data_IF_500282092562
#
_entry.id   IF_500282092562
#
_cell.length_a   1.000
_cell.length_b   1.000
_cell.length_c   1.000
_cell.angle_alpha   90.00
_cell.angle_beta   90.00
_cell.angle_gamma   90.00
#
_symmetry.space_group_name_H-M   'P 1'
#
loop_
_entity.id
_entity.type
_entity.pdbx_description
1 polymer ?
#
# COMPACT_ATOMS: atom_id res chain seq x y z
N UNK A 1 6.25 -1.94 -4.83
CA UNK A 1 4.22 -1.63 -4.86
C UNK A 1 4.09 -0.56 -5.34
N UNK A 2 4.48 0.16 -4.38
CA UNK A 2 4.24 1.78 -4.93
C UNK A 2 4.20 2.48 -6.27
N UNK A 3 5.37 2.51 -6.46
CA UNK A 3 5.68 2.85 -7.98
C UNK A 3 5.08 2.02 -8.89
N UNK A 4 5.09 1.00 -8.71
CA UNK A 4 4.63 0.20 -9.77
C UNK A 4 2.98 0.33 -9.63
N UNK A 5 2.16 0.62 -8.89
CA UNK A 5 0.81 1.09 -8.64
C UNK A 5 0.53 2.04 -8.81
N UNK A 6 1.53 3.27 -8.76
CA UNK A 6 1.23 4.52 -9.21
C UNK A 6 0.77 4.38 -10.72
N UNK A 7 2.21 3.77 -11.01
CA UNK A 7 2.15 4.20 -12.80
C UNK A 7 0.79 2.95 -13.19
N UNK A 8 0.02 2.43 -12.83
CA UNK A 8 -1.26 2.04 -13.59
C UNK A 8 -2.43 2.86 -12.58
N UNK A 9 -2.37 3.45 -11.77
CA UNK A 9 -3.71 4.30 -11.48
C UNK A 9 -3.81 5.72 -11.57
N UNK A 10 -2.32 6.28 -12.03
CA UNK A 10 -2.45 6.90 -13.07
C UNK A 10 -2.49 7.04 -14.18
N UNK A 11 -2.21 5.81 -14.73
CA UNK A 11 -2.77 5.98 -16.03
C UNK A 11 -4.24 5.90 -16.40
N UNK A 12 -5.07 5.66 -14.85
CA UNK A 12 -6.51 4.97 -15.16
C UNK A 12 -7.01 6.37 -15.26
N UNK A 13 -6.64 7.51 -13.75
CA UNK A 13 -6.46 8.39 -13.00
C UNK A 13 -6.42 9.81 -15.00
N UNK A 14 -6.01 9.52 -15.75
CA UNK A 14 -5.49 9.81 -16.92
C UNK A 14 -6.72 9.55 -18.19
N UNK A 15 -7.02 8.75 -17.62
CA UNK A 15 -8.22 7.94 -18.57
C UNK A 15 -9.86 8.30 -18.58
N UNK A 16 -9.64 8.52 -17.19
CA UNK A 16 -11.11 9.32 -16.33
C UNK A 16 -11.31 10.76 -16.51
N UNK A 17 -10.15 11.00 -16.77
CA UNK A 17 -9.83 12.99 -17.01
C UNK A 17 -10.36 12.97 -18.09
N UNK A 18 -11.45 13.60 -18.41
CA UNK A 18 -12.00 14.10 -19.99
C UNK A 18 -10.78 15.09 -20.87
N UNK A 19 -10.09 14.72 -21.93
CA UNK A 19 -9.38 15.26 -22.62
C UNK A 19 -7.58 15.30 -22.11
N UNK A 20 -7.18 14.20 -21.24
CA UNK A 20 -6.05 14.50 -20.59
C UNK A 20 -5.12 13.50 -21.76
N UNK A 21 -5.72 12.60 -21.87
CA UNK A 21 -5.06 11.53 -22.80
C UNK A 21 -4.91 11.80 -24.05
N UNK A 22 -5.95 12.86 -24.68
CA UNK A 22 -5.29 13.44 -25.87
C UNK A 22 -4.59 15.09 -25.63
N UNK A 23 -4.62 15.54 -25.05
CA UNK A 23 -3.69 16.08 -24.76
C UNK A 23 -1.97 16.67 -24.81
N UNK A 24 -1.27 16.87 -25.70
CA UNK A 24 0.16 16.88 -25.75
C UNK A 24 0.58 17.52 -24.93
N UNK A 25 1.90 17.17 -23.98
CA UNK A 25 2.60 18.20 -22.93
C UNK A 25 0.61 18.82 -21.88
N UNK A 26 0.32 18.29 -21.26
CA UNK A 26 -0.84 18.79 -20.53
C UNK A 26 0.27 18.94 -19.43
N UNK A 27 -0.28 20.46 -19.52
CA UNK A 27 -0.47 21.05 -17.58
C UNK A 27 -1.48 21.57 -17.14
N UNK A 28 -1.67 21.54 -15.68
CA UNK A 28 -3.00 21.61 -15.29
C UNK A 28 -3.08 23.31 -15.17
N UNK A 29 -4.35 23.63 -15.52
CA UNK A 29 -5.00 25.72 -15.07
C UNK A 29 -4.72 25.69 -13.52
N UNK A 30 -3.69 27.37 -13.82
CA UNK A 30 -4.05 27.66 -12.09
C UNK A 30 -4.85 27.43 -11.36
N UNK A 31 -6.29 27.41 -12.17
CA UNK A 31 -7.56 26.86 -11.04
C UNK A 31 -7.71 25.83 -10.46
N UNK A 32 -7.09 24.80 -11.12
CA UNK A 32 -6.95 23.13 -10.67
C UNK A 32 -6.43 23.56 -9.18
N UNK A 33 -6.76 23.26 -8.33
CA UNK A 33 -6.67 22.94 -6.83
C UNK A 33 -5.09 21.46 -7.18
N UNK A 34 -3.96 21.46 -6.17
CA UNK A 34 -3.07 20.54 -6.03
C UNK A 34 -4.28 19.43 -5.59
N UNK A 35 -5.02 19.55 -4.57
CA UNK A 35 -5.79 18.15 -4.39
C UNK A 35 -6.36 17.38 -5.65
N UNK A 36 -6.78 18.03 -6.53
CA UNK A 36 -7.69 17.70 -7.46
C UNK A 36 -6.94 16.87 -9.28
N UNK A 37 -5.37 17.12 -8.74
CA UNK A 37 -4.70 16.38 -9.91
C UNK A 37 -4.92 15.14 -9.92
N UNK A 38 -5.07 14.51 -10.78
CA UNK A 38 -4.74 13.20 -11.76
C UNK A 38 -3.69 12.33 -10.81
N UNK A 39 -2.75 13.01 -10.36
CA UNK A 39 -1.69 12.34 -9.36
C UNK A 39 -1.98 12.12 -8.41
N UNK A 40 -2.96 12.87 -7.48
CA UNK A 40 -3.11 13.38 -5.94
C UNK A 40 -4.33 11.84 -6.09
N UNK A 41 -5.42 11.81 -6.96
CA UNK A 41 -6.07 11.06 -6.92
C UNK A 41 -5.39 9.55 -6.91
N UNK A 42 -4.72 9.07 -8.21
CA UNK A 42 -3.95 8.32 -8.34
C UNK A 42 -3.77 7.60 -7.11
N UNK A 43 -2.53 8.66 -6.11
CA UNK A 43 -1.67 7.92 -4.94
C UNK A 43 -3.01 7.99 -3.99
N UNK A 44 -4.39 8.61 -3.78
CA UNK A 44 -5.33 8.09 -2.48
C UNK A 44 -5.15 6.28 -2.77
N UNK A 45 -5.96 6.54 -4.25
CA UNK A 45 -5.72 4.44 -4.30
C UNK A 45 -4.84 3.52 -4.01
N UNK A 46 -3.58 4.17 -4.68
CA UNK A 46 -2.39 3.29 -3.96
C UNK A 46 -1.75 3.55 -2.81
N UNK A 47 -2.51 4.41 -1.77
CA UNK A 47 -2.19 4.40 -0.34
C UNK A 47 -3.70 3.16 -0.03
N UNK A 48 -4.79 3.39 -0.30
CA UNK A 48 -5.53 2.28 0.40
C UNK A 48 -6.01 1.09 -0.56
N UNK A 49 -4.46 0.76 -1.57
CA UNK A 49 -4.70 -0.83 -1.76
C UNK A 49 -3.72 -1.10 -0.64
N UNK A 50 -2.29 -0.36 -0.98
CA UNK A 50 -1.53 -1.25 0.21
C UNK A 50 -1.73 -0.95 1.68
N UNK A 51 -2.51 -0.05 2.67
CA UNK A 51 -3.01 -0.31 3.44
C UNK A 51 -4.04 -1.76 3.72
N UNK A 52 -4.93 -1.44 2.52
CA UNK A 52 -5.67 -3.22 2.86
C UNK A 52 -5.14 -4.07 2.66
N UNK A 53 -3.89 -4.41 1.72
CA UNK A 53 -2.88 -5.57 1.04
C UNK A 53 -2.40 -5.86 2.76
N UNK A 54 -1.50 -4.98 3.72
CA UNK A 54 -0.66 -4.40 4.75
C UNK A 54 -1.78 -5.58 5.92
N UNK A 55 -2.89 -4.66 6.08
CA UNK A 55 -4.07 -5.14 7.08
C UNK A 55 -3.69 -6.37 6.87
N UNK A 56 -4.79 -7.07 5.65
CA UNK A 56 -4.61 -8.77 5.55
C UNK A 56 -3.43 -9.52 5.42
N UNK A 57 -2.35 -8.67 5.22
CA UNK A 57 -1.36 -9.63 5.50
C UNK A 57 -0.96 -9.67 7.13
N UNK A 58 -1.09 -9.02 7.85
CA UNK A 58 -0.99 -8.60 9.45
C UNK A 58 -2.34 -10.11 9.93
N UNK A 59 -3.37 -9.79 9.09
CA UNK A 59 -4.18 -10.79 10.04
C UNK A 59 -4.33 -12.16 9.43
N UNK A 60 -3.63 -12.04 8.21
CA UNK A 60 -3.17 -13.88 7.76
C UNK A 60 -1.88 -14.11 8.28
N UNK A 61 -0.92 -13.26 8.38
CA UNK A 61 0.27 -13.55 9.58
C UNK A 61 -0.10 -14.23 10.77
N UNK A 62 -0.97 -13.61 11.88
CA UNK A 62 -1.31 -13.34 13.20
C UNK A 62 -2.14 -15.51 13.25
N UNK A 63 -2.95 -15.46 11.92
CA UNK A 63 -4.01 -16.39 11.48
C UNK A 63 -2.72 -18.15 11.71
N UNK A 64 -2.00 -17.26 11.25
CA UNK A 64 -0.95 -18.72 10.39
C UNK A 64 0.28 -18.82 11.71
N UNK A 65 0.64 -17.64 12.79
CA UNK A 65 0.95 -18.10 13.68
C UNK A 65 1.02 -19.03 14.63
N UNK A 66 -1.19 -18.29 15.26
CA UNK A 66 -1.61 -19.57 16.07
C UNK A 66 -1.66 -20.77 15.44
N UNK A 67 -1.86 -20.87 14.07
CA UNK A 67 -2.20 -22.45 13.68
C UNK A 67 -0.94 -23.01 13.63
N UNK A 68 0.20 -22.65 13.67
CA UNK A 68 1.61 -23.55 13.68
C UNK A 68 1.69 -23.99 15.16
N UNK A 69 1.33 -23.16 15.89
CA UNK A 69 1.77 -23.62 17.66
C UNK A 69 3.56 -23.83 17.34
N UNK A 70 3.78 -24.82 18.98
CA UNK A 70 4.85 -25.53 18.88
C UNK A 70 5.22 -26.97 18.27
N UNK A 71 4.53 -26.97 17.55
CA UNK A 71 4.07 -28.34 16.69
C UNK A 71 5.37 -28.75 15.76
N UNK A 72 6.04 -29.99 15.88
CA UNK A 72 6.93 -30.13 15.14
C UNK A 72 8.63 -29.34 15.57
N UNK A 73 8.46 -28.76 16.58
CA UNK A 73 9.70 -28.46 17.33
C UNK A 73 10.71 -29.61 18.35
N UNK A 74 9.84 -30.34 18.66
CA UNK A 74 10.05 -32.05 20.02
C UNK A 74 11.21 -32.56 19.70
N UNK A 75 12.19 -32.14 20.43
CA UNK A 75 13.48 -33.20 20.59
C UNK A 75 15.00 -32.25 19.41
N UNK A 76 13.99 -31.18 19.24
CA UNK A 76 15.03 -30.01 18.34
C UNK A 76 15.97 -29.14 19.97
N UNK A 77 17.16 -28.81 19.27
CA UNK A 77 17.90 -28.46 20.17
C UNK A 77 17.72 -26.68 20.49
N UNK A 78 18.13 -25.93 21.49
CA UNK A 78 17.55 -24.57 21.38
C UNK A 78 17.69 -23.97 20.97
N UNK A 79 18.49 -23.91 19.61
CA UNK A 79 19.37 -22.87 18.55
C UNK A 79 18.80 -22.87 17.51
N UNK A 80 18.31 -24.30 17.22
CA UNK A 80 17.72 -24.90 16.31
C UNK A 80 16.27 -24.33 15.72
N UNK A 81 15.62 -24.48 17.47
CA UNK A 81 14.51 -24.25 17.64
C UNK A 81 14.03 -22.74 17.49
N UNK A 82 14.99 -22.10 17.88
CA UNK A 82 14.64 -20.57 17.79
C UNK A 82 14.80 -20.15 15.98
N UNK A 83 15.89 -20.66 15.74
CA UNK A 83 15.76 -20.44 13.52
C UNK A 83 14.90 -20.86 13.63
N UNK A 84 14.17 -22.16 13.43
CA UNK A 84 13.06 -22.20 13.18
C UNK A 84 11.51 -21.42 13.50
N UNK A 85 11.67 -20.69 14.22
CA UNK A 85 10.98 -20.19 14.90
C UNK A 85 10.98 -18.35 13.78
N UNK A 86 11.98 -18.34 14.06
CA UNK A 86 12.32 -17.07 13.26
C UNK A 86 11.94 -17.55 11.82
N UNK A 87 12.43 -18.32 10.78
CA UNK A 87 11.81 -18.51 9.62
C UNK A 87 10.27 -18.45 9.38
N UNK A 88 9.26 -19.53 10.49
CA UNK A 88 7.71 -19.24 10.62
C UNK A 88 8.13 -17.89 10.39
N UNK A 89 8.17 -17.21 11.80
CA UNK A 89 7.56 -15.77 11.58
C UNK A 89 8.39 -14.54 10.80
N UNK A 90 9.21 -14.80 9.65
CA UNK A 90 9.16 -14.01 8.74
C UNK A 90 8.60 -14.54 7.44
N UNK A 91 8.53 -15.60 7.25
CA UNK A 91 7.53 -16.39 6.13
C UNK A 91 6.37 -16.06 6.38
N UNK A 92 5.59 -16.00 7.75
CA UNK A 92 4.34 -15.08 8.03
C UNK A 92 4.29 -14.18 7.55
N UNK A 93 5.15 -13.02 7.97
CA UNK A 93 5.50 -11.70 7.18
C UNK A 93 5.83 -11.50 5.89
N UNK A 94 5.63 -12.52 4.63
CA UNK A 94 5.36 -12.26 3.45
C UNK A 94 4.44 -11.31 2.92
N UNK A 95 4.25 -10.90 2.30
CA UNK A 95 3.05 -10.15 1.40
C UNK A 95 2.94 -11.30 0.69
N UNK A 96 1.36 -11.38 0.95
CA UNK A 96 0.34 -12.14 -0.40
C UNK A 96 -0.12 -11.88 -1.18
N UNK A 97 0.44 -11.04 -2.31
CA UNK A 97 -0.04 -9.94 -3.10
C UNK A 97 -1.25 -10.61 -4.48
N UNK A 98 -0.69 -11.64 -4.61
CA UNK A 98 -1.71 -12.61 -5.35
C UNK A 98 -2.76 -13.24 -4.97
N UNK A 99 -3.17 -13.24 -3.35
CA UNK A 99 -4.22 -13.91 -2.74
C UNK A 99 -5.25 -12.41 -2.28
N UNK A 100 -4.10 -11.33 -1.92
CA UNK A 100 -4.93 -10.00 -2.24
C UNK A 100 -5.00 -8.90 -2.91
N UNK A 101 -4.91 -9.68 -4.57
CA UNK A 101 -5.32 -8.89 -5.68
C UNK A 101 -6.31 -7.88 -5.61
N UNK A 102 -7.58 -8.56 -5.53
CA UNK A 102 -8.96 -7.80 -5.20
C UNK A 102 -8.67 -5.95 -4.66
N UNK A 103 -7.92 -5.85 -3.74
CA UNK A 103 -7.78 -5.07 -3.30
C UNK A 103 -6.46 -3.98 -4.30
N UNK A 104 -5.98 -4.31 -5.32
CA UNK A 104 -5.36 -3.82 -6.28
C UNK A 104 -6.13 -3.37 -7.28
N UNK A 105 -7.29 -3.96 -7.10
CA UNK A 105 -8.26 -3.31 -8.65
C UNK A 105 -9.41 -2.41 -7.65
N UNK A 106 -9.89 -3.15 -6.91
CA UNK A 106 -10.92 -2.26 -6.05
C UNK A 106 -10.60 -1.85 -4.42
N UNK A 107 -9.74 -0.60 -4.48
CA UNK A 107 -9.50 -0.45 -3.37
C UNK A 107 -10.49 0.30 -2.13
N UNK A 108 -10.33 0.06 -1.13
CA UNK A 108 -11.10 0.61 -0.39
C UNK A 108 -10.71 1.64 0.36
N UNK A 109 -11.16 2.96 -0.60
CA UNK A 109 -10.39 4.14 0.19
C UNK A 109 -11.15 4.63 1.69
N UNK A 110 -9.89 5.11 2.12
CA UNK A 110 -9.79 5.83 3.76
C UNK A 110 -9.01 6.91 4.07
N UNK A 111 -8.30 6.60 2.36
CA UNK A 111 -7.05 8.19 2.65
C UNK A 111 -7.77 9.17 2.07
N UNK A 112 -7.73 10.32 2.98
CA UNK A 112 -8.24 12.21 2.03
C UNK A 112 -6.87 12.20 1.93
N UNK A 113 -7.01 13.32 0.51
CA UNK A 113 -5.94 14.43 -0.03
C UNK A 113 -6.39 15.31 0.94
N UNK A 114 -5.35 16.19 1.46
CA UNK A 114 -5.21 17.23 1.67
C UNK A 114 -4.36 18.29 0.84
N UNK A 115 -4.52 19.83 1.01
CA UNK A 115 -4.21 20.74 0.95
C UNK A 115 -2.66 20.86 1.51
N UNK A 116 -2.07 21.70 1.45
CA UNK A 116 -0.47 22.14 2.09
C UNK A 116 -1.03 23.22 2.82
N UNK A 117 -1.06 23.09 4.55
CA UNK A 117 -0.50 23.97 5.23
C UNK A 117 0.36 24.07 6.05
N UNK A 118 1.20 25.76 6.24
CA UNK A 118 2.37 25.96 6.38
C UNK A 118 2.04 25.27 7.85
N UNK A 119 1.38 25.25 8.16
CA UNK A 119 0.71 24.95 10.00
C UNK A 119 1.84 22.97 10.10
N UNK A 120 2.10 22.45 9.26
CA UNK A 120 2.04 21.38 9.28
C UNK A 120 3.46 21.12 9.27
N UNK A 121 4.38 22.19 8.54
CA UNK A 121 5.94 21.65 8.76
C UNK A 121 6.27 21.66 10.36
N UNK A 122 7.29 20.73 10.37
CA UNK A 122 8.35 20.90 10.96
C UNK A 122 8.58 22.14 11.77
N UNK A 123 9.22 22.80 12.78
CA UNK A 123 9.49 24.16 12.88
C UNK A 123 10.92 24.39 12.23
N UNK A 124 11.66 23.47 12.03
CA UNK A 124 12.85 23.53 11.46
C UNK A 124 12.95 23.92 9.95
N UNK A 125 11.35 23.62 9.20
CA UNK A 125 11.47 24.14 7.62
C UNK A 125 10.33 24.96 7.77
N UNK A 126 9.73 25.92 8.22
CA UNK A 126 8.83 26.76 8.52
C UNK A 126 9.36 28.10 8.32
#
# INVERSE_FOLDING_TARGET
MFAALTVARLREAVFNTPGLRDTKSWVSADDVKPTELPLAKATVKVLASMHSILEKTLEGRAAELAALGEEGLDGVSGEEREKAMHLRRTKAAEIRLVRNVRFLREPVVEFEVMEWDDGDLPEEIR
#
